data_IF_668261073807
#
_entry.id   IF_668261073807
#
_cell.length_a   1.000
_cell.length_b   1.000
_cell.length_c   1.000
_cell.angle_alpha   90.00
_cell.angle_beta   90.00
_cell.angle_gamma   90.00
#
_symmetry.space_group_name_H-M   'P 1'
#
loop_
_entity.id
_entity.type
_entity.pdbx_description
1 polymer ?
#
# COMPACT_ATOMS: atom_id res chain seq x y z
N UNK A 1 -8.70 -39.80 4.11
CA UNK A 1 -7.85 -39.13 5.26
C UNK A 1 -8.48 -37.81 6.12
N UNK A 2 -9.73 -37.59 7.14
CA UNK A 2 -10.47 -36.71 7.37
C UNK A 2 -9.17 -35.80 8.69
N UNK A 3 -8.54 -34.88 8.07
CA UNK A 3 -7.61 -34.16 9.06
C UNK A 3 -9.05 -32.79 10.15
N UNK A 4 -9.61 -34.03 10.97
CA UNK A 4 -10.54 -32.87 11.86
C UNK A 4 -9.93 -31.92 12.59
N UNK A 5 -8.62 -32.44 13.13
CA UNK A 5 -8.26 -31.21 14.24
C UNK A 5 -7.33 -30.53 14.06
N UNK A 6 -6.88 -30.31 12.56
CA UNK A 6 -5.75 -29.66 12.46
C UNK A 6 -5.87 -27.90 12.46
N UNK A 7 -4.53 -27.31 13.03
CA UNK A 7 -5.27 -26.21 13.96
C UNK A 7 -4.44 -25.03 12.76
N UNK A 8 -3.08 -25.81 11.86
CA UNK A 8 -2.18 -24.83 11.37
C UNK A 8 -1.92 -25.69 10.18
N UNK A 9 -1.83 -25.51 9.05
CA UNK A 9 -1.02 -26.06 7.40
C UNK A 9 -0.48 -25.62 7.57
N UNK A 10 1.00 -25.85 7.40
CA UNK A 10 2.39 -25.21 6.74
C UNK A 10 3.01 -25.73 5.52
N UNK A 11 2.79 -25.50 4.23
CA UNK A 11 3.71 -26.48 3.46
C UNK A 11 4.44 -25.08 2.25
N UNK A 12 4.32 -23.63 2.97
CA UNK A 12 5.57 -22.87 2.27
C UNK A 12 6.73 -22.61 2.34
N UNK A 13 7.29 -22.15 1.07
CA UNK A 13 8.72 -22.39 0.51
C UNK A 13 8.94 -23.95 -0.13
N UNK A 14 7.89 -24.62 -0.92
CA UNK A 14 7.98 -25.87 -1.52
C UNK A 14 7.56 -25.14 -3.12
N UNK A 15 7.83 -26.76 -4.16
CA UNK A 15 7.57 -26.48 -5.27
C UNK A 15 5.95 -27.38 -5.46
N UNK A 16 4.73 -27.65 -4.64
CA UNK A 16 3.73 -27.92 -4.67
C UNK A 16 2.52 -27.06 -5.45
N UNK A 17 2.04 -27.68 -6.68
CA UNK A 17 1.42 -27.66 -7.98
C UNK A 17 -0.28 -28.03 -7.39
N UNK A 18 -0.72 -28.07 -8.41
CA UNK A 18 -2.33 -28.05 -8.40
C UNK A 18 -3.03 -26.96 -7.24
N UNK A 19 -4.69 -26.87 -7.29
CA UNK A 19 -5.12 -26.22 -6.52
C UNK A 19 -5.69 -25.95 -5.31
N UNK A 20 -5.73 -25.20 -4.84
CA UNK A 20 -6.28 -24.48 -3.71
C UNK A 20 -7.22 -25.81 -2.55
N UNK A 21 -7.02 -26.49 -2.31
CA UNK A 21 -8.31 -27.57 -1.72
C UNK A 21 -9.44 -26.99 -1.04
N UNK A 22 -10.66 -27.05 -1.83
CA UNK A 22 -12.08 -26.83 -1.28
C UNK A 22 -11.91 -27.03 0.23
N UNK A 23 -11.87 -28.09 0.85
CA UNK A 23 -11.73 -28.77 2.02
C UNK A 23 -11.88 -28.12 3.15
N UNK A 24 -11.13 -27.18 3.17
CA UNK A 24 -10.27 -26.72 4.37
C UNK A 24 -11.61 -25.34 4.66
N UNK A 25 -12.52 -25.16 4.17
CA UNK A 25 -13.26 -24.32 4.36
C UNK A 25 -14.49 -24.97 5.56
N UNK A 26 -14.61 -26.57 5.55
CA UNK A 26 -14.57 -27.33 6.27
C UNK A 26 -14.06 -27.92 7.63
N UNK A 27 -13.22 -27.24 8.06
CA UNK A 27 -11.65 -27.81 9.08
C UNK A 27 -12.11 -26.83 10.33
N UNK A 28 -12.95 -26.95 10.86
CA UNK A 28 -13.47 -26.63 11.70
C UNK A 28 -12.75 -25.99 12.99
N UNK A 29 -11.14 -26.56 13.22
CA UNK A 29 -10.35 -25.92 13.89
C UNK A 29 -9.43 -24.82 13.36
N UNK A 30 -9.51 -25.03 11.78
CA UNK A 30 -8.42 -24.73 11.25
C UNK A 30 -8.01 -23.08 11.71
N UNK A 31 -6.85 -22.53 12.33
CA UNK A 31 -6.71 -21.72 12.04
C UNK A 31 -5.55 -20.45 11.65
N UNK A 32 -4.53 -21.49 11.35
CA UNK A 32 -3.45 -20.71 10.39
C UNK A 32 -3.09 -21.62 9.04
N UNK A 33 -3.10 -20.78 7.84
CA UNK A 33 -2.76 -21.48 6.82
C UNK A 33 -1.63 -20.61 6.07
N UNK A 34 -0.50 -21.35 6.17
CA UNK A 34 0.30 -20.92 5.15
C UNK A 34 1.25 -21.97 3.73
N UNK A 35 0.49 -21.20 2.81
CA UNK A 35 1.33 -22.56 1.33
C UNK A 35 2.05 -21.21 0.68
N UNK A 36 2.50 -19.80 1.11
CA UNK A 36 3.04 -19.26 0.51
C UNK A 36 4.49 -19.59 -0.15
N UNK A 37 4.95 -19.33 -1.58
CA UNK A 37 5.84 -19.37 -2.50
C UNK A 37 6.03 -21.19 -2.74
N UNK A 38 5.41 -20.92 -3.53
CA UNK A 38 4.83 -22.63 -3.95
C UNK A 38 4.40 -22.55 -5.72
N UNK A 39 3.85 -23.68 -6.76
CA UNK A 39 2.99 -23.22 -7.98
C UNK A 39 1.67 -23.40 -7.85
N UNK A 40 1.06 -23.06 -6.68
CA UNK A 40 -0.33 -23.76 -6.65
C UNK A 40 -0.62 -22.99 -7.84
N UNK A 41 -1.92 -23.01 -8.23
CA UNK A 41 -2.78 -22.51 -9.85
C UNK A 41 -4.40 -22.92 -9.36
N UNK A 42 -5.16 -22.34 -10.07
CA UNK A 42 -6.45 -21.93 -10.32
C UNK A 42 -7.14 -20.89 -9.22
N UNK A 43 -8.28 -21.06 -8.93
CA UNK A 43 -9.07 -19.58 -8.25
C UNK A 43 -9.11 -19.71 -6.87
N UNK A 44 -9.21 -18.73 -5.72
CA UNK A 44 -9.39 -18.86 -4.74
C UNK A 44 -10.61 -19.53 -4.24
N UNK A 45 -10.65 -20.56 -3.16
CA UNK A 45 -11.87 -21.12 -3.16
C UNK A 45 -13.03 -20.57 -2.18
N UNK A 46 -14.18 -20.18 -3.03
CA UNK A 46 -15.66 -19.37 -2.31
C UNK A 46 -15.35 -20.25 -0.64
N UNK A 47 -15.58 -21.36 -0.35
CA UNK A 47 -15.60 -22.39 0.52
C UNK A 47 -14.50 -22.10 1.49
N UNK A 48 -13.86 -20.97 1.50
CA UNK A 48 -12.66 -20.97 2.50
C UNK A 48 -13.21 -19.97 3.47
N UNK A 49 -14.28 -19.44 3.26
CA UNK A 49 -15.07 -18.36 3.88
C UNK A 49 -15.50 -18.68 4.89
N UNK A 50 -16.25 -20.38 4.94
CA UNK A 50 -16.55 -21.02 6.15
C UNK A 50 -15.74 -21.52 6.94
N UNK A 51 -14.60 -21.53 7.11
CA UNK A 51 -13.30 -21.51 7.88
C UNK A 51 -13.73 -20.47 9.10
N UNK A 52 -14.43 -20.89 9.78
CA UNK A 52 -15.10 -19.89 11.02
C UNK A 52 -13.51 -19.54 12.11
N UNK A 53 -12.91 -20.38 12.46
CA UNK A 53 -11.77 -19.88 12.80
C UNK A 53 -10.50 -19.48 12.22
N UNK A 54 -10.57 -19.14 11.02
CA UNK A 54 -9.53 -19.19 10.01
C UNK A 54 -8.93 -17.67 10.52
N UNK A 55 -7.63 -17.75 11.30
CA UNK A 55 -6.96 -16.16 11.47
C UNK A 55 -6.04 -15.42 10.66
N UNK A 56 -5.32 -16.76 10.22
CA UNK A 56 -4.27 -16.00 9.38
C UNK A 56 -4.24 -17.23 8.02
N UNK A 57 -4.51 -16.87 6.73
CA UNK A 57 -4.33 -16.68 5.92
C UNK A 57 -2.78 -16.28 4.52
N UNK A 58 -2.26 -17.53 4.27
CA UNK A 58 -0.83 -16.94 3.07
C UNK A 58 -0.82 -17.66 2.16
N UNK A 59 -0.97 -17.17 0.88
CA UNK A 59 -0.87 -17.62 0.00
C UNK A 59 -0.39 -17.40 -1.02
N UNK A 60 0.81 -16.31 -0.60
CA UNK A 60 1.36 -15.35 -1.57
C UNK A 60 2.54 -15.50 -2.26
N UNK A 61 2.67 -15.45 -2.70
CA UNK A 61 3.84 -16.40 -4.13
C UNK A 61 3.44 -17.34 -4.88
N UNK A 62 2.61 -17.37 -5.61
CA UNK A 62 1.95 -18.40 -6.03
C UNK A 62 1.35 -18.14 -7.64
N UNK A 63 0.36 -19.01 -8.56
CA UNK A 63 0.43 -18.90 -9.36
C UNK A 63 -1.62 -18.57 -9.99
N UNK A 64 -2.08 -18.14 -8.20
CA UNK A 64 -3.53 -18.00 -8.42
C UNK A 64 -4.01 -17.45 -9.55
N UNK A 65 -5.31 -17.36 -9.70
CA UNK A 65 -5.63 -16.55 -10.90
C UNK A 65 -7.09 -16.04 -10.86
N UNK A 66 -8.15 -15.66 -11.33
CA UNK A 66 -9.26 -15.54 -11.30
C UNK A 66 -9.58 -14.55 -10.34
N UNK A 67 -11.08 -14.21 -9.52
CA UNK A 67 -11.50 -14.01 -8.71
C UNK A 67 -11.58 -13.71 -7.06
N UNK A 68 -11.73 -12.96 -6.37
CA UNK A 68 -11.95 -12.98 -4.83
C UNK A 68 -13.32 -13.15 -5.14
N UNK A 69 -14.12 -14.00 -4.57
CA UNK A 69 -15.39 -14.06 -4.14
C UNK A 69 -15.89 -13.53 -3.02
N UNK A 70 -17.26 -12.48 -3.43
CA UNK A 70 -17.57 -12.03 -2.50
C UNK A 70 -17.70 -12.64 -1.00
N UNK A 71 -17.95 -14.24 -1.21
CA UNK A 71 -18.17 -14.62 0.27
C UNK A 71 -16.93 -14.58 0.95
N UNK A 72 -15.67 -13.92 0.72
CA UNK A 72 -15.02 -13.47 1.68
C UNK A 72 -14.91 -12.84 3.34
N UNK A 73 -16.63 -12.09 2.68
CA UNK A 73 -17.08 -11.14 3.62
C UNK A 73 -17.67 -12.43 5.18
N UNK A 74 -17.31 -13.52 4.49
CA UNK A 74 -18.14 -14.43 5.44
C UNK A 74 -16.92 -14.73 6.97
N UNK A 75 -15.54 -14.17 6.48
CA UNK A 75 -14.39 -14.61 7.54
C UNK A 75 -14.69 -14.07 8.71
N UNK A 76 -14.98 -14.81 9.81
CA UNK A 76 -15.45 -14.27 11.07
C UNK A 76 -14.29 -13.79 12.02
N UNK A 77 -13.30 -14.71 12.02
CA UNK A 77 -11.83 -14.45 12.66
C UNK A 77 -10.67 -14.23 12.20
N UNK A 78 -10.95 -13.79 10.75
CA UNK A 78 -9.64 -13.96 9.77
C UNK A 78 -9.07 -12.55 10.34
N UNK A 79 -7.31 -12.15 10.59
CA UNK A 79 -6.57 -11.35 11.11
C UNK A 79 -5.72 -11.20 9.74
N UNK A 80 -5.48 -11.86 9.33
CA UNK A 80 -4.00 -11.11 7.96
C UNK A 80 -4.35 -12.48 7.00
N UNK A 81 -4.69 -11.33 5.71
CA UNK A 81 -5.09 -12.27 4.08
C UNK A 81 -3.82 -11.63 3.06
N UNK A 82 -2.80 -12.24 3.39
CA UNK A 82 -1.84 -12.61 2.17
C UNK A 82 -1.82 -12.95 1.04
N UNK A 83 -2.22 -12.71 -0.36
CA UNK A 83 -2.35 -12.83 -1.50
C UNK A 83 -1.33 -12.23 -2.46
N UNK A 84 -0.42 -11.41 -1.96
CA UNK A 84 0.32 -11.12 -3.02
C UNK A 84 1.35 -11.87 -3.89
N UNK A 85 1.74 -10.95 -5.10
CA UNK A 85 2.55 -11.95 -5.92
C UNK A 85 1.68 -12.90 -6.35
N UNK A 86 0.18 -12.90 -7.05
CA UNK A 86 -0.44 -14.33 -7.63
C UNK A 86 -0.63 -12.90 -8.85
N UNK A 87 -1.97 -14.05 -9.62
CA UNK A 87 -2.31 -13.54 -11.17
C UNK A 87 -4.07 -13.36 -10.68
N UNK A 88 -4.08 -12.92 -9.54
CA UNK A 88 -5.95 -12.74 -8.85
C UNK A 88 -6.53 -11.52 -9.58
N UNK A 89 -7.43 -11.70 -10.27
CA UNK A 89 -7.91 -10.56 -11.07
C UNK A 89 -9.23 -9.78 -10.93
N UNK A 90 -9.67 -9.08 -11.29
CA UNK A 90 -11.52 -8.77 -11.06
C UNK A 90 -10.95 -7.66 -9.75
N UNK A 91 -12.26 -7.09 -9.50
CA UNK A 91 -12.53 -5.94 -8.38
C UNK A 91 -12.26 -6.65 -7.29
N UNK A 92 -11.97 -5.59 -6.70
CA UNK A 92 -11.44 -5.93 -4.58
C UNK A 92 -13.30 -5.95 -4.11
N UNK A 93 -13.74 -7.03 -3.52
CA UNK A 93 -14.98 -6.94 -2.96
C UNK A 93 -15.38 -6.26 -1.92
N UNK A 94 -15.97 -5.56 -2.19
CA UNK A 94 -16.81 -4.37 -0.59
C UNK A 94 -17.30 -5.35 0.13
N UNK A 95 -17.48 -6.55 0.34
CA UNK A 95 -17.74 -7.38 1.22
C UNK A 95 -16.37 -7.88 2.40
N UNK A 96 -15.29 -7.61 1.66
CA UNK A 96 -14.50 -7.14 2.76
C UNK A 96 -15.03 -6.58 4.16
N UNK A 97 -15.42 -5.22 3.45
CA UNK A 97 -15.88 -4.81 4.90
C UNK A 97 -17.15 -5.23 6.00
N UNK A 98 -17.29 -6.40 6.19
CA UNK A 98 -18.05 -6.98 6.68
C UNK A 98 -16.83 -8.68 7.60
N UNK A 99 -15.64 -8.43 6.88
CA UNK A 99 -15.29 -9.69 8.02
C UNK A 99 -14.13 -8.45 8.99
N UNK A 100 -15.34 -8.03 10.18
CA UNK A 100 -14.62 -7.52 11.23
C UNK A 100 -13.13 -7.29 11.76
N UNK A 101 -12.49 -8.87 11.64
CA UNK A 101 -11.49 -9.06 12.32
C UNK A 101 -10.47 -8.76 11.42
N UNK A 102 -10.34 -8.44 10.27
CA UNK A 102 -9.38 -8.28 9.30
C UNK A 102 -8.55 -6.95 9.19
N UNK A 103 -7.23 -7.24 9.99
CA UNK A 103 -6.66 -6.09 10.16
C UNK A 103 -5.00 -5.90 9.03
N UNK A 104 -4.87 -6.84 8.34
CA UNK A 104 -3.74 -7.49 7.56
C UNK A 104 -4.30 -7.67 6.54
N UNK A 105 -4.19 -6.87 5.30
CA UNK A 105 -4.40 -6.76 3.58
C UNK A 105 -3.39 -6.16 2.79
N UNK A 106 -2.62 -7.80 2.48
CA UNK A 106 -1.62 -7.65 1.47
C UNK A 106 -1.66 -8.18 0.53
N UNK A 107 -2.18 -7.40 -1.24
CA UNK A 107 -2.68 -7.84 -1.97
C UNK A 107 -1.99 -7.35 -3.32
N UNK A 108 -0.73 -6.57 -2.88
CA UNK A 108 0.12 -6.31 -3.89
C UNK A 108 0.67 -7.05 -5.01
N UNK A 109 0.98 -6.74 -6.05
CA UNK A 109 1.63 -7.52 -7.13
C UNK A 109 0.73 -8.36 -7.53
N UNK A 110 -0.35 -8.28 -7.54
CA UNK A 110 -1.52 -9.15 -8.52
C UNK A 110 -2.47 -8.44 -10.19
N UNK A 111 -3.25 -8.87 -10.51
CA UNK A 111 -3.95 -8.56 -11.89
C UNK A 111 -5.34 -7.25 -11.60
N UNK A 112 -5.50 -6.87 -9.90
CA UNK A 112 -6.82 -6.48 -9.55
C UNK A 112 -6.81 -5.25 -10.29
N UNK A 113 -8.10 -4.79 -10.54
CA UNK A 113 -8.95 -3.45 -11.17
C UNK A 113 -10.43 -3.25 -10.62
N UNK A 114 -10.21 -2.08 -11.30
CA UNK A 114 -11.32 -0.94 -10.85
C UNK A 114 -11.03 -0.55 -9.91
N UNK A 115 -11.61 0.23 -9.13
CA UNK A 115 -11.77 1.33 -7.69
C UNK A 115 -11.46 0.23 -6.57
N UNK A 116 -11.13 1.24 -5.86
CA UNK A 116 -10.61 1.46 -4.23
C UNK A 116 -12.29 1.27 -3.32
N UNK A 117 -12.84 0.02 -2.78
CA UNK A 117 -14.27 0.11 -2.16
C UNK A 117 -14.20 1.33 -1.30
N UNK A 118 -14.73 2.17 -1.30
CA UNK A 118 -15.46 3.22 -0.15
C UNK A 118 -15.58 2.17 1.39
N UNK A 119 -16.36 1.39 1.20
CA UNK A 119 -16.22 0.25 2.04
C UNK A 119 -15.27 0.12 2.96
N UNK A 120 -13.94 0.12 2.58
CA UNK A 120 -12.77 -0.11 3.65
C UNK A 120 -12.96 0.48 4.45
N UNK A 121 -13.20 1.87 4.09
CA UNK A 121 -13.34 3.06 5.79
C UNK A 121 -14.04 2.22 6.61
N UNK A 122 -15.18 1.34 6.80
CA UNK A 122 -15.38 1.23 7.77
C UNK A 122 -14.60 -0.60 8.64
N UNK A 123 -13.43 -0.49 8.28
CA UNK A 123 -12.78 -1.81 8.50
C UNK A 123 -11.72 -1.51 9.54
N UNK A 124 -11.31 -2.08 9.94
CA UNK A 124 -9.87 -1.86 11.19
C UNK A 124 -8.39 -2.24 11.10
N UNK A 125 -8.36 -1.80 9.32
CA UNK A 125 -7.50 -2.15 8.58
C UNK A 125 -6.22 -1.49 9.79
N UNK A 126 -4.89 -2.20 9.94
CA UNK A 126 -3.52 -1.68 10.24
C UNK A 126 -2.98 -1.43 9.01
N UNK A 127 -2.97 -2.82 8.02
CA UNK A 127 -2.36 -2.45 6.64
C UNK A 127 -2.56 -2.76 5.33
N UNK A 128 -2.78 -1.61 4.35
CA UNK A 128 -3.35 -2.46 3.15
C UNK A 128 -2.57 -1.44 2.31
N UNK A 129 -2.06 -2.65 1.66
CA UNK A 129 -0.76 -3.27 0.63
C UNK A 129 -1.69 -3.65 -0.73
N UNK A 130 -2.06 -2.85 -1.56
CA UNK A 130 -2.52 -2.89 -3.04
C UNK A 130 -1.66 -2.53 -4.16
N UNK A 131 -0.53 -2.36 -4.31
CA UNK A 131 1.05 -1.55 -4.70
C UNK A 131 1.12 -2.89 -5.53
N UNK A 132 1.46 -1.96 -7.04
CA UNK A 132 1.52 -2.94 -8.33
C UNK A 132 0.44 -3.92 -8.48
N UNK A 133 -0.59 -3.06 -8.47
CA UNK A 133 -1.90 -3.85 -9.26
C UNK A 133 -2.15 -2.27 -10.49
N UNK A 134 -1.80 -2.62 -11.61
CA UNK A 134 -1.48 -1.28 -12.51
C UNK A 134 -2.94 -1.68 -13.23
N UNK A 135 -3.56 -2.34 -13.27
CA UNK A 135 -5.21 -1.74 -13.29
C UNK A 135 -6.23 -1.87 -12.25
N UNK A 136 -5.77 -1.02 -11.17
CA UNK A 136 -6.84 -0.29 -9.86
C UNK A 136 -6.23 0.77 -10.36
N UNK A 137 -7.84 2.02 -10.75
CA UNK A 137 -8.13 2.87 -11.18
C UNK A 137 -8.96 4.36 -10.24
N UNK A 138 -9.33 5.07 -10.64
CA UNK A 138 -10.05 6.00 -9.98
C UNK A 138 -9.61 6.52 -8.72
N UNK A 139 -10.02 7.05 -8.09
CA UNK A 139 -9.26 7.67 -6.81
C UNK A 139 -9.15 7.34 -5.45
N UNK A 140 -8.37 8.08 -4.20
CA UNK A 140 -8.41 7.22 -3.33
C UNK A 140 -9.68 7.99 -2.70
N UNK A 141 -10.65 6.98 -2.09
CA UNK A 141 -12.22 7.25 -1.18
C UNK A 141 -11.96 7.93 -0.20
N UNK A 142 -12.24 9.12 -0.02
CA UNK A 142 -12.07 9.90 1.28
C UNK A 142 -13.02 8.90 2.99
N UNK A 143 -13.14 7.97 2.50
CA UNK A 143 -13.79 7.17 3.19
C UNK A 143 -12.88 6.17 4.21
N UNK A 144 -11.89 5.89 3.73
CA UNK A 144 -10.24 5.71 3.96
C UNK A 144 -9.95 6.26 5.11
N UNK A 145 -10.03 7.49 5.51
CA UNK A 145 -9.81 8.73 6.48
C UNK A 145 -10.47 8.07 7.71
N UNK A 146 -11.29 7.20 7.76
CA UNK A 146 -12.15 6.65 9.34
C UNK A 146 -11.34 5.86 9.75
N UNK A 147 -10.27 4.98 9.19
CA UNK A 147 -9.30 4.19 9.64
C UNK A 147 -8.23 4.81 10.17
N UNK A 148 -8.47 5.91 10.93
CA UNK A 148 -7.50 6.63 11.27
C UNK A 148 -7.08 6.05 12.56
N UNK A 149 -7.94 5.17 13.56
CA UNK A 149 -7.17 4.39 14.67
C UNK A 149 -6.82 3.22 14.84
N UNK A 150 -6.13 2.92 13.36
CA UNK A 150 -5.83 1.88 12.88
C UNK A 150 -4.82 1.87 12.15
N UNK A 151 -4.88 2.56 11.20
CA UNK A 151 -3.59 2.16 9.75
C UNK A 151 -2.83 3.05 10.03
N UNK A 152 -1.89 2.30 10.15
CA UNK A 152 -0.25 2.50 9.82
C UNK A 152 0.84 2.36 8.55
N UNK A 153 0.13 1.45 7.67
CA UNK A 153 0.89 1.56 6.32
C UNK A 153 0.19 1.36 5.51
N UNK A 154 -0.15 2.54 4.47
CA UNK A 154 -0.60 2.48 3.62
C UNK A 154 0.58 2.10 2.11
N UNK A 155 -0.36 1.63 1.35
CA UNK A 155 0.97 1.49 -0.02
C UNK A 155 0.29 1.19 -1.24
N UNK A 156 -0.01 2.15 -1.59
CA UNK A 156 -1.21 2.07 -3.52
C UNK A 156 -0.15 2.60 -4.40
N UNK A 157 0.81 2.00 -4.69
CA UNK A 157 2.36 2.80 -5.61
C UNK A 157 2.01 1.99 -6.39
N UNK A 158 2.32 1.92 -7.63
CA UNK A 158 2.66 1.65 -9.35
C UNK A 158 1.32 1.02 -9.63
N UNK A 159 0.06 1.44 -9.03
CA UNK A 159 -1.63 1.71 -9.54
C UNK A 159 -1.58 3.32 -10.90
N UNK A 160 -2.86 2.34 -11.08
CA UNK A 160 -3.42 3.73 -12.13
C UNK A 160 -4.20 4.50 -11.27
N UNK A 161 -4.38 4.89 -10.17
CA UNK A 161 -5.06 5.40 -9.76
C UNK A 161 -4.92 7.16 -9.57
N UNK A 162 -5.23 8.08 -9.82
CA UNK A 162 -5.61 9.34 -9.82
C UNK A 162 -6.13 10.35 -9.62
N UNK A 163 -6.16 11.87 -9.54
CA UNK A 163 -6.72 12.81 -8.37
C UNK A 163 -6.25 12.92 -7.57
N UNK A 164 -6.11 13.84 -6.75
CA UNK A 164 -5.98 14.56 -5.30
C UNK A 164 -5.35 13.45 -4.24
N UNK A 165 -4.72 13.41 -3.01
CA UNK A 165 -4.58 13.21 -2.09
C UNK A 165 -6.27 14.03 -1.32
N UNK A 166 -7.02 12.68 -0.79
CA UNK A 166 -7.97 13.15 0.47
C UNK A 166 -7.64 14.12 1.60
N UNK A 167 -8.09 14.97 2.01
CA UNK A 167 -7.83 15.50 3.30
C UNK A 167 -8.02 14.63 4.36
N UNK A 168 -9.05 13.68 4.04
CA UNK A 168 -9.46 12.89 5.34
C UNK A 168 -8.18 11.64 5.65
N UNK A 169 -7.42 11.94 4.64
CA UNK A 169 -6.14 11.11 4.92
C UNK A 169 -5.06 11.15 5.62
N UNK A 170 -4.96 12.36 5.70
CA UNK A 170 -4.23 13.33 6.70
C UNK A 170 -4.54 12.96 8.29
N UNK A 171 -5.82 12.58 8.74
CA UNK A 171 -6.72 12.03 9.61
C UNK A 171 -5.77 10.49 10.02
N UNK A 172 -5.17 9.79 9.54
CA UNK A 172 -4.73 8.65 9.83
C UNK A 172 -3.05 8.88 11.08
N UNK A 173 -3.99 8.99 11.98
CA UNK A 173 -2.60 10.08 12.92
C UNK A 173 -1.38 8.73 13.41
N UNK A 174 -2.45 7.58 13.38
CA UNK A 174 -0.92 6.56 13.44
C UNK A 174 -0.36 5.88 12.27
N UNK A 175 -0.40 6.72 11.04
CA UNK A 175 0.05 6.30 10.04
C UNK A 175 1.81 6.45 9.71
N UNK A 176 2.37 5.35 9.73
CA UNK A 176 4.11 4.67 9.98
C UNK A 176 4.27 5.46 8.31
N UNK A 177 4.00 4.90 7.55
CA UNK A 177 4.18 4.76 5.89
C UNK A 177 2.70 5.11 5.24
N UNK A 178 2.97 6.27 4.03
CA UNK A 178 2.28 6.60 3.17
C UNK A 178 3.45 6.12 1.51
N UNK A 179 2.61 5.43 0.85
CA UNK A 179 3.44 5.48 -0.27
C UNK A 179 2.60 4.98 -1.60
N UNK A 180 2.98 6.17 -2.30
CA UNK A 180 1.67 6.60 -3.28
C UNK A 180 2.56 7.15 -5.05
N UNK A 181 3.99 6.35 -4.80
CA UNK A 181 4.86 6.46 -6.04
C UNK A 181 4.47 5.75 -6.99
N UNK A 182 4.71 6.10 -8.49
CA UNK A 182 4.19 5.93 -9.45
C UNK A 182 3.18 5.58 -9.55
N UNK A 183 2.29 6.39 -9.79
CA UNK A 183 0.70 6.53 -9.81
C UNK A 183 0.10 7.58 -10.69
N UNK A 184 -1.00 8.02 -10.71
CA UNK A 184 -1.92 9.07 -11.37
C UNK A 184 -1.96 10.29 -10.77
N UNK A 185 -1.13 10.44 -9.61
CA UNK A 185 -1.71 11.38 -8.70
C UNK A 185 -1.38 12.85 -9.11
N UNK A 186 -2.16 14.13 -8.82
CA UNK A 186 -2.00 15.05 -9.18
C UNK A 186 -2.27 15.98 -7.95
N UNK A 187 -2.59 17.79 -8.46
CA UNK A 187 -2.70 18.74 -7.40
C UNK A 187 -1.18 19.05 -6.81
N UNK A 188 -1.75 19.29 -5.45
CA UNK A 188 -0.59 20.13 -4.20
C UNK A 188 -0.57 19.44 -3.40
N UNK A 189 0.53 19.12 -2.42
CA UNK A 189 0.60 18.59 -1.26
C UNK A 189 0.42 19.36 -0.48
N UNK A 190 -0.77 18.77 0.65
CA UNK A 190 -0.99 19.51 1.60
C UNK A 190 -0.42 19.71 2.70
N UNK A 191 -0.43 20.85 3.46
CA UNK A 191 0.39 21.14 4.66
C UNK A 191 -0.61 20.53 5.87
N UNK A 192 -1.78 19.63 5.86
CA UNK A 192 -2.12 18.91 6.99
C UNK A 192 -1.45 17.66 6.88
N UNK A 193 -0.51 17.27 5.89
CA UNK A 193 0.33 15.93 6.12
C UNK A 193 1.47 15.90 7.32
N UNK A 194 1.65 17.04 8.25
CA UNK A 194 1.83 17.29 8.94
C UNK A 194 0.99 16.70 10.08
N UNK A 195 -0.21 16.83 10.14
CA UNK A 195 -1.24 15.88 11.13
C UNK A 195 -0.76 14.55 10.84
N UNK A 196 0.33 13.66 10.62
CA UNK A 196 0.49 12.67 10.57
C UNK A 196 1.97 12.36 11.26
N UNK A 197 1.60 12.73 12.58
CA UNK A 197 2.77 13.02 14.05
C UNK A 197 3.81 11.91 13.92
N UNK A 198 3.53 10.39 13.32
CA UNK A 198 3.89 9.24 13.49
C UNK A 198 4.44 8.72 11.96
N UNK A 199 4.65 9.81 11.27
CA UNK A 199 5.04 9.64 9.61
C UNK A 199 6.63 9.44 9.41
N UNK A 200 7.02 8.15 9.39
CA UNK A 200 8.30 8.16 8.86
C UNK A 200 8.91 7.55 7.60
N UNK A 201 7.51 7.15 6.61
CA UNK A 201 7.86 7.16 5.00
C UNK A 201 6.73 7.60 4.28
N UNK A 202 7.26 9.14 3.61
CA UNK A 202 6.56 9.31 2.29
C UNK A 202 6.70 9.79 1.43
N UNK A 203 6.14 8.42 0.00
CA UNK A 203 6.67 8.68 -0.95
C UNK A 203 5.89 8.41 -1.82
N UNK A 204 6.21 9.93 -2.95
CA UNK A 204 4.79 10.38 -4.01
C UNK A 204 5.55 10.89 -5.05
N UNK A 205 7.31 9.96 -5.17
CA UNK A 205 8.10 10.40 -6.80
C UNK A 205 7.21 9.50 -7.92
N UNK A 206 7.27 10.29 -8.73
CA UNK A 206 7.23 9.88 -10.43
C UNK A 206 5.36 9.78 -10.16
N UNK A 207 4.39 10.66 -9.19
CA UNK A 207 3.72 11.33 -9.84
C UNK A 207 3.68 12.62 -10.79
N UNK A 208 2.59 13.32 -10.83
CA UNK A 208 2.02 14.90 -11.33
C UNK A 208 1.63 15.59 -10.12
N UNK A 209 2.33 15.77 -9.12
CA UNK A 209 2.07 16.94 -8.14
C UNK A 209 2.66 18.12 -8.61
N UNK A 210 1.68 19.19 -7.98
CA UNK A 210 2.51 20.84 -8.89
C UNK A 210 2.82 21.27 -7.33
N UNK A 211 2.80 22.23 -7.59
CA UNK A 211 2.87 23.63 -6.54
C UNK A 211 4.70 23.67 -5.68
N UNK A 212 4.60 24.11 -4.06
CA UNK A 212 5.45 24.07 -3.47
C UNK A 212 5.48 22.41 -2.77
N UNK A 213 6.70 22.57 -2.15
CA UNK A 213 6.79 21.29 -0.74
C UNK A 213 6.32 21.79 0.37
N UNK A 214 5.89 21.89 1.50
CA UNK A 214 5.23 22.62 2.53
C UNK A 214 5.99 22.83 3.47
N UNK A 215 6.42 24.05 4.11
CA UNK A 215 7.71 24.41 4.90
C UNK A 215 7.04 23.75 6.33
N UNK A 216 5.86 23.67 6.83
CA UNK A 216 5.49 22.88 7.77
C UNK A 216 5.55 21.77 8.23
N UNK A 217 6.57 20.92 6.77
CA UNK A 217 7.14 19.75 7.32
C UNK A 217 8.37 19.46 8.50
N UNK A 218 8.75 20.57 8.95
CA UNK A 218 9.75 20.97 10.11
C UNK A 218 9.49 20.05 11.25
N UNK A 219 7.96 20.32 11.78
CA UNK A 219 6.93 19.63 12.90
C UNK A 219 7.59 18.11 12.71
N UNK A 220 7.54 17.50 11.38
CA UNK A 220 7.44 15.79 11.57
C UNK A 220 8.95 15.35 11.62
N UNK A 221 9.09 15.36 12.97
CA UNK A 221 10.16 15.03 13.69
C UNK A 221 10.70 13.46 13.27
N UNK A 222 9.79 12.76 13.13
CA UNK A 222 9.41 11.59 12.91
C UNK A 222 9.82 11.15 11.41
N UNK A 223 10.09 12.11 10.50
CA UNK A 223 10.46 12.06 8.83
C UNK A 223 11.38 11.21 8.73
N UNK A 224 11.82 9.90 8.34
CA UNK A 224 13.27 9.71 8.00
C UNK A 224 13.26 9.19 6.52
N UNK A 225 12.51 8.90 5.62
CA UNK A 225 12.53 9.10 3.94
C UNK A 225 11.59 9.75 3.14
N UNK A 226 11.87 10.43 2.50
CA UNK A 226 10.89 11.51 1.72
C UNK A 226 11.24 11.56 0.01
N UNK A 227 10.14 10.75 -0.26
CA UNK A 227 10.62 10.48 -1.90
C UNK A 227 9.83 11.51 -2.84
N UNK A 228 10.11 12.46 -3.76
CA UNK A 228 9.56 13.50 -4.06
C UNK A 228 9.70 13.59 -5.87
N UNK A 229 10.91 13.30 -5.82
CA UNK A 229 11.68 13.31 -7.34
C UNK A 229 10.47 12.82 -8.62
N UNK A 230 10.66 12.94 -10.01
CA UNK A 230 9.85 12.57 -11.23
C UNK A 230 8.19 13.20 -10.66
N UNK A 231 7.91 14.91 -10.20
CA UNK A 231 6.68 15.14 -10.05
C UNK A 231 7.02 16.81 -10.81
N UNK A 232 5.98 17.86 -10.57
CA UNK A 232 6.25 18.72 -11.64
C UNK A 232 6.02 19.99 -10.12
N UNK A 233 6.85 19.59 -9.16
CA UNK A 233 6.57 20.51 -7.82
C UNK A 233 8.00 21.35 -8.57
N UNK A 234 7.73 22.85 -7.96
CA UNK A 234 8.72 23.82 -8.31
C UNK A 234 9.57 24.44 -6.50
N UNK A 235 9.89 25.21 -6.62
CA UNK A 235 10.83 25.94 -5.51
C UNK A 235 11.96 25.38 -5.60
N UNK A 236 11.58 25.20 -3.66
CA UNK A 236 12.74 24.65 -2.69
C UNK A 236 12.07 23.92 -1.90
N UNK A 237 13.50 23.16 -1.65
CA UNK A 237 12.87 22.21 -0.46
C UNK A 237 12.98 23.38 0.86
N UNK A 238 12.07 23.55 1.58
CA UNK A 238 11.98 24.16 2.53
C UNK A 238 13.54 24.09 3.65
N UNK A 239 14.14 25.31 4.21
CA UNK A 239 15.05 24.70 4.81
C UNK A 239 15.41 24.13 6.51
N UNK A 240 14.00 24.23 6.40
CA UNK A 240 13.14 23.42 8.25
C UNK A 240 13.23 22.32 7.72
N UNK A 241 13.13 21.85 6.65
CA UNK A 241 12.80 20.28 6.36
C UNK A 241 14.49 19.58 6.43
N UNK A 242 15.46 20.71 6.07
CA UNK A 242 16.50 20.07 5.72
C UNK A 242 17.23 20.34 6.97
N UNK A 243 16.40 21.15 8.08
CA UNK A 243 16.96 20.77 9.59
C UNK A 243 17.11 19.39 10.25
N UNK A 244 15.90 18.79 9.68
CA UNK A 244 15.23 17.26 10.36
C UNK A 244 16.61 16.23 9.53
N UNK A 245 16.97 16.70 8.60
CA UNK A 245 18.42 15.91 8.73
C UNK A 245 19.69 16.00 9.33
N UNK A 246 19.60 17.39 10.02
CA UNK A 246 20.94 17.13 10.68
C UNK A 246 20.50 16.74 12.80
N UNK A 247 19.24 17.16 12.80
CA UNK A 247 18.79 17.12 14.31
C UNK A 247 18.25 15.34 14.28
N UNK A 248 17.40 15.40 13.34
CA UNK A 248 16.27 14.02 13.76
C UNK A 248 16.70 13.00 12.72
N UNK A 249 17.74 13.01 11.94
CA UNK A 249 18.10 11.40 11.08
C UNK A 249 16.98 11.56 10.02
N UNK A 250 16.93 12.52 9.30
CA UNK A 250 16.13 12.66 7.81
C UNK A 250 16.95 11.50 7.28
N UNK A 251 17.14 10.19 6.81
CA UNK A 251 17.75 9.28 6.18
C UNK A 251 18.62 9.38 4.78
N UNK A 252 17.16 9.80 4.28
CA UNK A 252 16.74 9.75 2.66
C UNK A 252 15.86 10.74 2.05
N UNK A 253 15.79 11.85 1.58
CA UNK A 253 15.85 13.32 0.97
C UNK A 253 15.78 13.27 -0.84
N UNK A 254 15.12 12.73 -1.24
CA UNK A 254 14.72 12.45 -2.80
C UNK A 254 14.07 13.76 -3.57
N UNK A 255 14.72 14.42 -4.65
CA UNK A 255 14.28 15.24 -5.54
C UNK A 255 14.64 15.56 -6.55
N UNK A 256 14.16 16.50 -7.98
CA UNK A 256 14.19 16.65 -8.68
C UNK A 256 15.39 18.16 -8.92
N UNK A 257 16.55 18.06 -8.58
CA UNK A 257 17.68 19.05 -8.62
C UNK A 257 18.28 19.33 -9.31
N UNK A 258 18.43 18.65 -10.33
CA UNK A 258 19.51 18.48 -11.62
C UNK A 258 19.30 20.14 -12.65
N UNK A 259 19.75 20.37 -12.55
CA UNK A 259 19.16 21.09 -14.05
C UNK A 259 18.44 20.47 -15.12
N UNK A 260 17.20 21.01 -15.54
CA UNK A 260 16.93 20.68 -17.12
C UNK A 260 18.01 20.53 -18.05
N UNK A 261 18.48 20.28 -18.78
CA UNK A 261 19.11 20.40 -20.21
C UNK A 261 18.43 21.41 -20.79
N UNK A 262 16.89 21.75 -21.32
CA UNK A 262 16.43 22.51 -21.83
C UNK A 262 16.02 24.01 -21.53
N UNK A 263 16.16 24.15 -20.24
CA UNK A 263 15.92 25.44 -19.31
C UNK A 263 17.28 25.64 -18.49
N UNK A 264 17.77 24.76 -18.42
CA UNK A 264 19.11 25.04 -17.58
C UNK A 264 19.15 24.80 -16.24
N UNK A 265 17.43 25.05 -15.72
CA UNK A 265 17.31 25.36 -14.30
C UNK A 265 17.01 23.99 -13.71
N UNK A 266 16.84 24.16 -12.60
CA UNK A 266 16.68 22.59 -11.58
C UNK A 266 15.15 22.84 -10.95
N UNK A 267 14.10 22.01 -11.18
CA UNK A 267 12.67 22.43 -11.00
C UNK A 267 12.37 22.48 -9.33
N UNK A 268 13.31 22.01 -8.68
CA UNK A 268 13.47 22.40 -7.03
C UNK A 268 15.08 22.62 -7.44
N UNK A 269 14.72 24.12 -6.37
CA UNK A 269 16.07 23.67 -5.37
C UNK A 269 16.43 23.05 -4.44
N UNK A 270 17.56 22.25 -3.95
CA UNK A 270 17.29 21.42 -2.37
C UNK A 270 18.97 21.22 -2.27
N UNK A 271 19.58 21.96 -1.08
CA UNK A 271 20.89 21.91 -0.83
C UNK A 271 20.90 20.51 0.21
N UNK A 272 20.22 20.21 0.81
CA UNK A 272 19.85 19.13 1.47
C UNK A 272 19.62 17.64 1.05
N UNK A 273 18.97 18.02 -0.46
CA UNK A 273 18.81 16.61 -0.33
C UNK A 273 20.38 15.36 -0.78
N UNK A 274 19.67 14.03 -0.39
CA UNK A 274 20.91 12.83 -0.47
C UNK A 274 21.01 11.70 -2.28
N UNK A 275 19.91 12.53 -2.58
CA UNK A 275 19.90 11.92 -4.03
C UNK A 275 18.99 13.36 -5.19
N UNK A 276 19.74 13.56 -5.72
CA UNK A 276 19.09 14.22 -6.81
C UNK A 276 19.04 14.12 -8.65
N UNK A 277 17.79 13.84 -8.86
CA UNK A 277 17.56 12.88 -10.08
C UNK A 277 17.11 14.43 -10.98
N UNK A 278 17.27 14.08 -12.51
CA UNK A 278 16.87 14.79 -13.59
C UNK A 278 15.51 14.46 -13.49
N UNK A 279 14.76 16.02 -13.53
CA UNK A 279 13.14 15.92 -13.80
C UNK A 279 13.00 15.42 -15.35
N UNK A 280 13.59 15.58 -16.40
CA UNK A 280 13.16 15.19 -17.35
C UNK A 280 13.83 13.36 -18.04
N UNK A 281 14.66 12.98 -17.11
CA UNK A 281 15.13 11.64 -17.80
C UNK A 281 15.01 10.71 -16.57
N UNK A 282 14.56 11.44 -15.33
CA UNK A 282 14.24 10.21 -14.14
C UNK A 282 15.94 9.49 -13.93
N UNK A 283 16.60 10.26 -14.24
CA UNK A 283 18.22 9.68 -14.19
C UNK A 283 18.40 10.43 -12.68
N UNK A 284 19.38 9.69 -11.52
CA UNK A 284 20.03 10.04 -10.24
C UNK A 284 20.84 10.08 -10.43
N UNK A 285 21.26 10.89 -9.74
CA UNK A 285 23.13 11.24 -8.95
C UNK A 285 23.38 11.43 -7.40
N UNK A 286 24.41 11.12 -7.44
CA UNK A 286 24.83 10.97 -5.88
C UNK A 286 25.63 12.75 -5.68
#
# INVERSE_FOLDING_TARGET
MQLRYVQTVAMQWNQFTGTLPDGFGRMKHLIHVEMHNNKLTGSFPDSWSSARNLQLLNVAGNLLTGQIPPSVGNFRNIKGLFLYKNQLSGTLPPEFSRAKSLAFMRFHKNQFKGTIPPEFGGMHLNELWLHGNSELTGTIPTELGKLSNFCTDLRLSQTSLEGTIPEEIYDLSQMWRLDLHESGFIGTISSNVTKLEGLHTLRLSNNHFTGTVPSEWSSMINLRTVWLNGNKLTGSIPPSLCNLKDEHMLEFLKADCLPDPSSGLPLITCECCDVCCSAETGECGY
#
